data_IF_366266624699
#
_entry.id   IF_366266624699
#
_cell.length_a   1.000
_cell.length_b   1.000
_cell.length_c   1.000
_cell.angle_alpha   90.00
_cell.angle_beta   90.00
_cell.angle_gamma   90.00
#
_symmetry.space_group_name_H-M   'P 1'
#
loop_
_entity.id
_entity.type
_entity.pdbx_description
1 polymer ?
#
# COMPACT_ATOMS: atom_id res chain seq x y z
N UNK A 1 23.93 -13.33 -14.79
CA UNK A 1 23.48 -12.18 -16.13
C UNK A 1 23.73 -10.75 -16.53
N UNK A 2 23.66 -10.14 -15.29
CA UNK A 2 24.41 -8.89 -15.67
C UNK A 2 26.00 -8.70 -15.62
N UNK A 3 26.66 -9.59 -15.15
CA UNK A 3 28.43 -9.70 -15.12
C UNK A 3 28.57 -10.07 -16.77
N UNK A 4 27.49 -11.05 -16.93
CA UNK A 4 27.49 -11.71 -18.38
C UNK A 4 27.48 -10.24 -19.43
N UNK A 5 26.52 -9.46 -18.79
CA UNK A 5 26.19 -8.34 -20.21
C UNK A 5 27.55 -7.38 -19.86
N UNK A 6 27.88 -7.12 -19.32
CA UNK A 6 28.83 -6.21 -18.41
C UNK A 6 30.29 -6.55 -19.11
N UNK A 7 30.73 -8.24 -19.39
CA UNK A 7 31.45 -8.89 -20.29
C UNK A 7 31.24 -8.82 -21.66
N UNK A 8 29.68 -8.14 -22.07
CA UNK A 8 29.84 -8.43 -23.58
C UNK A 8 29.74 -6.49 -23.87
N UNK A 9 29.50 -6.06 -23.30
CA UNK A 9 29.67 -4.46 -23.56
C UNK A 9 29.69 -3.39 -22.43
N UNK A 10 30.07 -2.34 -22.72
CA UNK A 10 30.30 -1.26 -21.54
C UNK A 10 29.23 -0.96 -20.94
N UNK A 11 28.55 -1.07 -19.95
CA UNK A 11 27.38 -0.65 -19.00
C UNK A 11 27.07 0.81 -18.51
N UNK A 12 28.24 1.13 -18.49
CA UNK A 12 28.52 2.60 -18.27
C UNK A 12 27.48 3.91 -18.13
N UNK A 13 26.96 3.81 -19.58
CA UNK A 13 25.39 4.92 -19.87
C UNK A 13 24.04 3.93 -19.53
N UNK A 14 24.32 2.91 -19.00
CA UNK A 14 22.67 2.32 -17.93
C UNK A 14 22.42 3.25 -16.96
N UNK A 15 21.51 4.24 -17.19
CA UNK A 15 20.69 4.66 -16.21
C UNK A 15 19.33 4.53 -15.28
N UNK A 16 18.93 2.94 -16.00
CA UNK A 16 17.68 2.41 -15.47
C UNK A 16 17.96 1.08 -15.57
N UNK A 17 17.44 0.07 -14.14
CA UNK A 17 18.17 -1.39 -14.05
C UNK A 17 16.85 -1.49 -13.47
N UNK A 18 15.91 -2.47 -13.85
CA UNK A 18 14.89 -3.62 -13.06
C UNK A 18 15.63 -4.74 -13.62
N UNK A 19 15.54 -5.94 -12.31
CA UNK A 19 15.91 -6.70 -11.77
C UNK A 19 15.16 -7.71 -11.72
N UNK A 20 13.79 -7.32 -11.15
CA UNK A 20 12.68 -8.07 -10.68
C UNK A 20 13.16 -8.81 -9.19
N UNK A 21 13.06 -10.51 -9.22
CA UNK A 21 13.03 -10.81 -8.25
C UNK A 21 14.70 -11.58 -8.21
N UNK A 22 15.58 -10.27 -7.13
CA UNK A 22 17.06 -11.06 -7.15
C UNK A 22 17.16 -12.79 -6.55
N UNK A 23 17.99 -13.45 -7.31
CA UNK A 23 18.15 -14.54 -6.98
C UNK A 23 19.59 -15.04 -6.27
N UNK A 24 20.41 -14.20 -6.99
CA UNK A 24 21.85 -14.16 -5.70
C UNK A 24 21.92 -12.70 -5.65
N UNK A 25 21.83 -12.16 -4.24
CA UNK A 25 21.84 -11.04 -3.77
C UNK A 25 22.97 -10.36 -3.95
N UNK A 26 23.98 -11.22 -3.19
CA UNK A 26 25.19 -10.96 -3.11
C UNK A 26 26.12 -10.62 -4.35
N UNK A 27 25.66 -11.02 -5.77
CA UNK A 27 26.47 -10.57 -6.88
C UNK A 27 25.83 -9.30 -7.05
N UNK A 28 24.87 -8.77 -6.50
CA UNK A 28 24.64 -7.05 -7.16
C UNK A 28 26.08 -6.18 -6.84
N UNK A 29 26.73 -6.46 -5.62
CA UNK A 29 27.45 -5.65 -5.12
C UNK A 29 28.53 -5.89 -6.35
N UNK A 30 28.96 -6.72 -6.81
CA UNK A 30 29.76 -6.73 -7.88
C UNK A 30 29.77 -5.93 -9.19
N UNK A 31 28.14 -6.01 -9.52
CA UNK A 31 27.67 -5.06 -10.53
C UNK A 31 27.57 -3.82 -10.35
N UNK A 32 27.65 -3.06 -9.05
CA UNK A 32 27.15 -1.88 -8.51
C UNK A 32 28.41 -0.94 -9.20
N UNK A 33 29.69 -1.21 -9.36
CA UNK A 33 31.08 -0.17 -10.31
C UNK A 33 31.13 -0.99 -11.40
N UNK A 34 30.07 -1.42 -12.35
CA UNK A 34 30.38 -1.63 -13.64
C UNK A 34 29.11 -0.55 -14.30
N UNK A 35 28.52 -0.28 -13.13
CA UNK A 35 27.03 0.91 -13.80
C UNK A 35 27.29 2.33 -12.70
N UNK A 36 28.10 2.98 -13.13
CA UNK A 36 28.44 4.39 -12.54
C UNK A 36 27.80 5.70 -12.40
N UNK A 37 26.95 5.36 -13.74
CA UNK A 37 25.87 6.44 -14.08
C UNK A 37 24.14 5.87 -13.51
N UNK A 38 24.05 4.39 -12.97
CA UNK A 38 22.71 4.09 -12.43
C UNK A 38 22.30 5.22 -11.78
N UNK A 39 21.01 5.31 -12.37
CA UNK A 39 19.89 6.56 -11.25
C UNK A 39 18.55 5.97 -10.65
N UNK A 40 18.01 4.85 -11.54
CA UNK A 40 16.89 3.99 -11.16
C UNK A 40 17.29 2.82 -10.90
N UNK A 41 17.22 2.06 -9.35
CA UNK A 41 17.15 0.70 -9.53
C UNK A 41 15.97 0.20 -9.05
N UNK A 42 15.40 -1.04 -9.82
CA UNK A 42 14.54 -1.98 -9.41
C UNK A 42 14.27 -2.88 -8.78
N UNK A 43 14.41 -3.38 -7.59
CA UNK A 43 14.01 -4.63 -7.35
C UNK A 43 13.60 -5.25 -5.93
N UNK A 44 13.16 -6.71 -6.44
CA UNK A 44 12.58 -7.23 -5.29
C UNK A 44 12.99 -8.50 -4.83
N UNK A 45 13.45 -8.01 -3.07
CA UNK A 45 14.55 -8.74 -2.70
C UNK A 45 13.59 -9.55 -1.55
N UNK A 46 12.26 -9.91 -1.85
CA UNK A 46 11.43 -10.45 -1.42
C UNK A 46 12.12 -12.37 -1.20
N UNK A 47 11.98 -13.02 -0.42
CA UNK A 47 12.12 -14.67 -0.50
C UNK A 47 11.27 -15.08 -1.72
N UNK A 48 11.73 -15.91 -2.57
CA UNK A 48 11.36 -16.71 -3.57
C UNK A 48 10.02 -17.73 -3.36
N UNK A 49 10.61 -18.47 -1.81
CA UNK A 49 10.03 -19.35 -1.53
C UNK A 49 9.64 -19.16 0.47
N UNK A 50 8.66 -19.84 0.88
CA UNK A 50 8.06 -19.57 1.96
C UNK A 50 9.18 -20.06 2.75
N UNK A 51 10.58 -19.60 2.81
CA UNK A 51 11.34 -19.63 4.37
C UNK A 51 10.61 -19.18 5.47
N UNK A 52 10.70 -20.10 6.73
CA UNK A 52 9.80 -20.06 7.80
C UNK A 52 9.71 -18.68 8.12
N UNK A 53 8.53 -18.48 9.04
CA UNK A 53 8.53 -16.94 9.05
C UNK A 53 9.33 -16.56 10.71
N UNK A 54 10.33 -17.25 10.51
CA UNK A 54 11.39 -16.72 11.64
C UNK A 54 12.41 -15.92 11.22
N UNK A 55 12.41 -15.80 10.20
CA UNK A 55 13.55 -14.79 9.25
C UNK A 55 12.92 -13.41 9.45
N UNK A 56 12.02 -12.49 10.35
CA UNK A 56 11.47 -11.14 10.49
C UNK A 56 12.92 -10.64 9.43
N UNK A 57 14.55 -10.53 9.45
CA UNK A 57 15.26 -9.73 9.07
C UNK A 57 15.20 -10.16 7.75
N UNK A 58 15.42 -8.42 6.94
CA UNK A 58 15.81 -8.16 5.76
C UNK A 58 17.22 -9.77 5.30
N UNK A 59 17.42 -9.52 4.14
CA UNK A 59 18.11 -10.65 3.82
C UNK A 59 19.89 -9.31 3.72
N UNK A 60 20.62 -9.56 4.12
CA UNK A 60 21.65 -8.92 4.50
C UNK A 60 23.00 -8.47 3.08
N UNK A 61 22.57 -10.06 2.45
CA UNK A 61 23.17 -9.40 0.78
C UNK A 61 22.59 -8.37 -0.34
N UNK A 62 21.36 -8.71 0.23
CA UNK A 62 20.55 -7.99 -0.62
C UNK A 62 20.75 -6.18 -0.14
N UNK A 63 20.84 -6.41 1.08
CA UNK A 63 21.08 -4.82 1.92
C UNK A 63 22.68 -4.20 1.06
N UNK A 64 23.60 -4.95 1.21
CA UNK A 64 24.93 -4.78 1.15
C UNK A 64 25.17 -4.46 -1.02
N UNK A 65 23.92 -5.11 -1.38
CA UNK A 65 23.96 -4.70 -2.72
C UNK A 65 23.40 -3.12 -3.30
N UNK A 66 21.94 -3.40 -2.49
CA UNK A 66 21.89 -1.84 -2.43
C UNK A 66 22.50 -0.91 -2.18
N UNK A 67 23.42 -1.08 -1.29
CA UNK A 67 24.04 0.32 -0.72
C UNK A 67 25.19 0.25 -1.62
N UNK A 68 25.69 -0.87 -2.05
CA UNK A 68 26.89 -0.80 -3.28
C UNK A 68 26.83 0.41 -4.36
N UNK A 69 25.61 0.60 -4.67
CA UNK A 69 25.33 1.75 -5.76
C UNK A 69 25.67 3.31 -5.45
N UNK A 70 26.33 3.63 -6.60
CA UNK A 70 26.12 5.65 -6.05
C UNK A 70 24.77 5.50 -5.71
N UNK A 71 24.72 6.76 -4.88
CA UNK A 71 23.83 7.43 -4.58
C UNK A 71 22.48 7.65 -6.02
N UNK A 72 21.22 6.93 -5.58
CA UNK A 72 20.39 7.19 -6.82
C UNK A 72 19.03 8.08 -6.76
N UNK A 73 19.02 8.49 -7.76
CA UNK A 73 17.90 9.43 -7.74
C UNK A 73 16.33 8.64 -7.30
N UNK A 74 16.55 7.11 -7.80
CA UNK A 74 15.16 6.21 -8.06
C UNK A 74 15.09 5.30 -7.52
N UNK A 75 14.02 4.68 -6.53
CA UNK A 75 14.78 3.39 -5.61
C UNK A 75 13.38 2.70 -5.41
N UNK A 76 13.31 1.80 -6.06
CA UNK A 76 11.86 1.06 -5.90
C UNK A 76 12.34 -0.32 -5.29
N UNK A 77 11.94 -0.79 -4.31
CA UNK A 77 12.24 -1.68 -3.50
C UNK A 77 11.31 -2.76 -2.90
N UNK A 78 11.11 -4.18 -3.22
CA UNK A 78 9.53 -4.48 -3.07
C UNK A 78 10.44 -5.52 -2.02
N UNK A 79 9.37 -6.20 -0.97
CA UNK A 79 9.49 -7.19 -0.01
C UNK A 79 10.78 -6.64 0.96
N UNK A 80 10.59 -5.53 1.57
CA UNK A 80 11.98 -4.94 2.31
C UNK A 80 10.86 -5.12 3.48
N UNK A 81 11.26 -5.21 4.85
CA UNK A 81 10.90 -6.08 5.63
C UNK A 81 11.06 -4.61 7.62
N UNK A 82 11.91 -4.22 7.64
CA UNK A 82 12.54 -3.79 8.80
C UNK A 82 12.71 -2.49 8.46
N UNK A 83 12.46 -1.66 9.38
CA UNK A 83 12.43 0.08 9.58
C UNK A 83 14.50 -0.16 9.64
N UNK A 84 14.97 -0.50 10.23
CA UNK A 84 16.36 -0.54 10.36
C UNK A 84 17.12 -0.64 8.88
N UNK A 85 16.71 -1.59 7.76
CA UNK A 85 16.92 -1.56 6.88
C UNK A 85 16.89 -0.43 5.93
N UNK A 86 15.79 -0.06 5.98
CA UNK A 86 14.83 1.74 5.59
C UNK A 86 16.00 2.50 5.74
N UNK A 87 16.42 2.54 7.22
CA UNK A 87 17.32 3.90 7.43
C UNK A 87 18.87 3.53 6.80
N UNK A 88 19.48 2.29 6.73
CA UNK A 88 20.44 2.09 6.07
C UNK A 88 20.31 2.75 4.54
N UNK A 89 19.54 2.36 4.23
CA UNK A 89 19.13 3.10 2.49
C UNK A 89 18.94 4.43 2.24
N UNK A 90 18.21 5.27 3.47
CA UNK A 90 18.06 6.34 3.40
C UNK A 90 18.97 7.17 3.47
N UNK A 91 19.79 6.90 4.91
CA UNK A 91 21.45 7.06 5.17
C UNK A 91 22.34 7.52 3.72
N UNK A 92 21.84 6.74 2.56
CA UNK A 92 22.50 6.05 1.37
C UNK A 92 22.26 6.87 0.73
N UNK A 93 21.33 6.81 0.13
CA UNK A 93 20.14 7.75 -0.97
C UNK A 93 19.76 8.94 -0.85
N UNK A 94 19.26 8.94 0.11
CA UNK A 94 18.37 9.90 0.46
C UNK A 94 18.80 11.10 0.16
N UNK A 95 19.81 12.21 0.30
CA UNK A 95 20.44 13.47 -0.59
C UNK A 95 20.29 13.11 -1.74
N UNK A 96 20.11 12.30 -2.92
CA UNK A 96 19.82 11.97 -4.29
C UNK A 96 18.49 11.76 -4.21
N UNK A 97 17.48 11.13 -4.06
CA UNK A 97 16.60 10.55 -4.04
C UNK A 97 15.68 11.30 -4.19
N UNK A 98 14.59 10.96 -5.57
CA UNK A 98 13.67 12.22 -6.01
C UNK A 98 12.66 11.20 -5.78
N UNK A 99 12.48 9.94 -6.33
CA UNK A 99 11.73 8.53 -5.89
C UNK A 99 11.82 7.48 -4.97
N UNK A 100 11.12 7.14 -4.21
CA UNK A 100 11.06 5.72 -3.38
C UNK A 100 10.13 5.16 -3.46
N UNK A 101 9.54 4.21 -3.79
CA UNK A 101 8.68 3.02 -3.29
C UNK A 101 9.08 1.78 -2.39
N UNK A 102 8.62 1.82 -1.60
CA UNK A 102 8.34 0.47 -0.24
C UNK A 102 7.28 -0.38 -0.57
N UNK A 103 7.33 -0.81 -1.61
CA UNK A 103 5.98 -2.11 -2.05
C UNK A 103 6.11 -3.87 -0.72
N UNK A 104 5.00 -4.10 -0.56
CA UNK A 104 4.94 -5.16 0.28
C UNK A 104 5.50 -6.64 -0.77
N UNK A 105 5.68 -7.45 -0.25
CA UNK A 105 5.47 -8.57 -1.36
C UNK A 105 4.37 -9.55 -1.39
N UNK A 106 3.90 -9.68 -2.24
CA UNK A 106 2.71 -10.35 -2.53
C UNK A 106 1.67 -11.29 -1.61
N UNK A 107 3.44 -12.48 -1.24
CA UNK A 107 3.23 -13.42 -0.23
C UNK A 107 3.41 -13.36 1.15
N UNK A 108 4.07 -11.96 1.61
CA UNK A 108 4.21 -12.25 2.99
C UNK A 108 3.45 -10.96 3.97
N UNK A 109 3.31 -10.20 2.95
CA UNK A 109 2.18 -9.06 3.79
C UNK A 109 3.33 -7.66 4.78
N UNK A 110 4.47 -8.16 5.30
CA UNK A 110 5.84 -7.52 5.52
C UNK A 110 5.97 -6.16 4.96
N UNK A 111 5.97 -5.87 5.33
CA UNK A 111 6.82 -4.25 5.84
C UNK A 111 6.96 -3.14 6.43
N UNK A 112 8.14 -2.13 6.81
CA UNK A 112 8.51 -1.32 7.51
C UNK A 112 7.04 -0.66 8.30
N UNK A 113 6.96 -0.84 9.51
CA UNK A 113 6.25 -0.33 9.87
C UNK A 113 6.34 0.81 10.45
N UNK A 114 6.10 2.41 9.86
CA UNK A 114 6.27 3.57 10.08
C UNK A 114 5.37 3.96 10.49
N UNK A 115 5.77 5.25 11.84
CA UNK A 115 5.28 6.37 12.61
C UNK A 115 5.65 7.33 11.87
N UNK A 116 4.38 8.21 12.70
CA UNK A 116 5.05 10.16 12.39
C UNK A 116 6.14 10.30 12.69
N UNK A 117 6.57 10.36 13.68
CA UNK A 117 8.39 10.66 13.86
C UNK A 117 9.52 10.26 12.68
N UNK A 118 8.88 9.05 12.31
CA UNK A 118 10.04 7.82 11.47
C UNK A 118 9.84 8.59 10.45
N UNK A 119 8.57 9.35 9.49
CA UNK A 119 8.67 10.01 8.23
C UNK A 119 9.34 11.49 8.33
N UNK A 120 9.28 12.25 9.83
CA UNK A 120 9.56 13.31 10.09
C UNK A 120 11.44 13.25 9.81
N UNK A 121 11.90 12.07 10.18
CA UNK A 121 13.17 11.70 10.41
C UNK A 121 13.28 11.52 8.54
N UNK A 122 12.76 10.70 7.70
CA UNK A 122 12.55 10.85 6.42
C UNK A 122 13.04 11.70 5.73
N UNK A 123 12.04 13.06 5.86
CA UNK A 123 11.98 14.27 5.28
C UNK A 123 13.24 14.84 5.27
N UNK A 124 13.86 14.85 6.50
CA UNK A 124 15.18 15.52 6.87
C UNK A 124 16.42 14.61 5.67
N UNK A 125 16.50 13.28 5.70
CA UNK A 125 17.33 13.03 5.04
C UNK A 125 16.68 12.96 3.29
N UNK A 126 15.57 12.68 2.75
CA UNK A 126 15.44 13.13 1.66
C UNK A 126 14.50 14.36 0.99
N UNK A 127 15.61 15.68 1.32
CA UNK A 127 15.26 16.85 1.33
C UNK A 127 14.58 16.75 -0.37
N UNK A 128 14.89 15.80 -1.32
CA UNK A 128 14.95 16.22 -2.99
C UNK A 128 13.92 15.18 -3.22
N UNK A 129 12.94 14.73 -2.49
CA UNK A 129 11.87 13.56 -2.75
C UNK A 129 10.77 14.17 -3.33
N UNK A 130 10.77 13.69 -4.60
CA UNK A 130 9.26 13.72 -5.49
C UNK A 130 8.15 13.36 -5.46
N UNK A 131 8.30 12.08 -5.13
CA UNK A 131 7.89 10.47 -5.65
C UNK A 131 7.68 9.38 -4.20
N UNK A 132 6.72 9.24 -3.96
CA UNK A 132 7.10 8.35 -2.52
C UNK A 132 5.74 7.20 -2.45
N UNK A 133 5.73 5.87 -2.53
CA UNK A 133 4.99 5.06 -2.57
C UNK A 133 5.48 4.44 -1.14
N UNK A 134 4.56 4.16 -0.10
CA UNK A 134 4.76 3.29 0.88
C UNK A 134 3.55 2.56 1.64
N UNK A 135 3.37 1.48 2.03
CA UNK A 135 2.19 1.42 2.77
C UNK A 135 2.44 1.41 4.44
N UNK A 136 1.13 1.72 4.14
CA UNK A 136 0.79 2.28 5.91
C UNK A 136 -0.23 1.59 6.32
N UNK A 137 -0.51 1.26 8.30
CA UNK A 137 -1.68 0.91 8.53
C UNK A 137 -2.40 1.59 8.76
N UNK A 138 -3.88 1.24 8.19
CA UNK A 138 -5.37 2.07 8.95
C UNK A 138 -5.69 1.67 10.19
N UNK A 139 -6.05 2.17 10.94
CA UNK A 139 -6.69 1.97 12.11
C UNK A 139 -7.68 3.13 12.66
N UNK A 140 -8.69 3.11 11.65
CA UNK A 140 -10.19 3.86 12.29
C UNK A 140 -10.30 4.93 11.84
N UNK A 141 -8.84 6.08 11.59
CA UNK A 141 -9.02 6.90 11.50
C UNK A 141 -8.33 7.97 13.20
N UNK A 142 -7.97 7.05 13.78
CA UNK A 142 -6.97 7.52 15.08
C UNK A 142 -6.20 8.32 14.77
N UNK A 143 -5.69 8.87 15.87
CA UNK A 143 -4.95 10.48 16.27
C UNK A 143 -3.42 9.52 15.71
N UNK A 144 -3.06 8.61 15.79
CA UNK A 144 -1.56 8.08 15.28
C UNK A 144 -1.18 8.14 13.67
N UNK A 145 -2.48 7.70 13.28
CA UNK A 145 -2.65 7.41 11.63
C UNK A 145 -3.23 8.97 10.99
N UNK A 146 -3.49 9.84 11.91
CA UNK A 146 -3.88 10.90 11.51
C UNK A 146 -2.53 11.74 11.40
N UNK A 147 -1.50 11.44 12.29
CA UNK A 147 -0.17 12.09 12.51
C UNK A 147 0.70 11.43 11.26
N UNK A 148 0.41 10.14 11.28
CA UNK A 148 1.45 10.09 9.77
C UNK A 148 0.62 10.76 8.34
N UNK A 149 -1.03 10.90 8.32
CA UNK A 149 -1.11 11.82 7.04
C UNK A 149 -0.08 13.20 7.15
N UNK A 150 -0.37 13.76 8.31
CA UNK A 150 0.29 15.20 8.64
C UNK A 150 1.76 15.44 8.23
N UNK A 151 2.66 14.35 8.50
CA UNK A 151 3.93 14.04 8.45
C UNK A 151 4.10 14.17 7.24
N UNK A 152 3.42 12.74 6.66
CA UNK A 152 3.72 12.84 4.89
C UNK A 152 3.50 14.63 4.71
N UNK A 153 2.74 15.53 5.08
CA UNK A 153 2.34 16.41 4.05
C UNK A 153 3.78 17.42 4.33
N UNK A 154 4.70 17.27 5.47
CA UNK A 154 6.25 18.16 5.65
C UNK A 154 7.31 17.70 4.79
N UNK A 155 7.10 17.04 3.41
CA UNK A 155 7.89 16.86 2.80
C UNK A 155 8.03 18.12 1.51
N UNK A 156 8.89 18.50 1.61
CA UNK A 156 9.25 20.04 0.84
C UNK A 156 8.71 19.76 -0.75
N UNK A 157 8.98 18.85 -0.73
CA UNK A 157 8.88 18.43 -3.08
C UNK A 157 8.41 17.48 -3.27
N UNK A 158 7.15 17.22 -2.06
CA UNK A 158 6.51 15.93 -2.58
C UNK A 158 5.16 16.16 -3.40
N UNK A 159 5.42 15.51 -4.41
CA UNK A 159 4.13 15.80 -5.69
C UNK A 159 4.07 14.92 -6.02
N UNK A 160 3.98 13.78 -6.21
CA UNK A 160 3.19 12.18 -5.93
C UNK A 160 3.47 11.34 -4.76
N UNK A 161 2.31 10.91 -4.58
CA UNK A 161 2.19 10.41 -2.63
C UNK A 161 1.29 9.04 -3.25
N UNK A 162 1.55 7.82 -2.77
CA UNK A 162 1.22 6.14 -3.35
C UNK A 162 0.83 5.90 -1.53
N UNK A 163 -0.58 6.04 -1.43
CA UNK A 163 -0.79 4.98 -0.04
C UNK A 163 -1.34 3.78 -0.60
N UNK A 164 -0.54 2.99 0.12
CA UNK A 164 -0.63 1.42 -0.21
C UNK A 164 -1.47 1.51 1.44
N UNK A 165 -2.72 1.06 1.63
CA UNK A 165 -3.19 1.67 2.95
C UNK A 165 -3.89 -0.32 3.13
N UNK A 166 -3.27 -0.89 3.93
CA UNK A 166 -3.47 -2.18 5.13
C UNK A 166 -4.66 -1.85 5.80
N UNK A 167 -5.31 -2.62 5.33
CA UNK A 167 -6.70 -2.84 5.96
C UNK A 167 -6.87 -3.79 7.49
N UNK A 168 -5.88 -4.78 6.82
CA UNK A 168 -6.07 -5.99 8.02
C UNK A 168 -6.36 -6.03 9.01
N UNK A 169 -7.32 -6.00 10.02
CA UNK A 169 -7.01 -5.36 11.58
C UNK A 169 -6.54 -6.82 12.39
N UNK A 170 -5.53 -7.84 11.92
CA UNK A 170 -5.39 -9.13 12.70
C UNK A 170 -3.93 -8.67 13.10
N UNK A 171 -3.65 -8.83 14.41
CA UNK A 171 -2.13 -8.23 15.41
C UNK A 171 -1.16 -9.28 15.03
N UNK A 172 -1.70 -10.34 13.68
CA UNK A 172 -0.32 -11.46 13.32
C UNK A 172 -0.91 -11.42 11.53
N UNK A 173 0.55 -11.91 11.27
CA UNK A 173 -0.40 -12.06 9.71
C UNK A 173 -0.36 -13.60 9.47
N UNK A 174 -1.26 -14.22 9.09
CA UNK A 174 -1.36 -15.51 8.80
C UNK A 174 -0.20 -16.46 8.26
N UNK A 175 -0.28 -17.57 8.77
CA UNK A 175 1.37 -18.42 7.81
C UNK A 175 0.53 -18.77 6.71
N UNK A 176 1.37 -18.76 5.57
CA UNK A 176 1.24 -19.45 4.65
C UNK A 176 0.84 -20.37 4.39
N UNK A 177 -0.34 -20.94 3.94
CA UNK A 177 -1.61 -22.14 4.24
C UNK A 177 -2.61 -22.13 5.08
N UNK A 178 -2.07 -21.10 5.99
CA UNK A 178 -3.42 -21.47 7.31
C UNK A 178 -4.06 -20.38 6.93
N UNK A 179 -5.38 -20.44 6.84
CA UNK A 179 -6.41 -19.69 7.02
C UNK A 179 -7.01 -19.33 8.13
N UNK A 180 -6.90 -18.79 9.34
CA UNK A 180 -6.72 -18.90 10.23
C UNK A 180 -8.27 -17.92 10.08
N UNK A 181 -9.48 -18.49 11.28
CA UNK A 181 -10.82 -18.08 11.29
C UNK A 181 -10.65 -16.55 12.27
N UNK A 182 -10.95 -15.58 11.60
CA UNK A 182 -10.79 -13.95 11.63
C UNK A 182 -12.30 -14.24 13.11
N UNK A 183 -11.26 -13.71 14.12
CA UNK A 183 -12.43 -13.52 15.17
C UNK A 183 -13.43 -12.42 14.68
N UNK A 184 -14.33 -12.25 15.39
CA UNK A 184 -15.59 -11.11 15.23
C UNK A 184 -15.27 -9.86 15.16
N UNK A 185 -14.55 -9.11 16.42
CA UNK A 185 -13.76 -7.92 16.22
C UNK A 185 -12.94 -7.17 15.43
N UNK A 186 -11.86 -8.24 15.28
CA UNK A 186 -11.24 -8.12 14.38
C UNK A 186 -11.68 -8.09 12.40
N UNK A 187 -12.62 -8.90 12.35
CA UNK A 187 -13.12 -9.03 10.83
C UNK A 187 -14.10 -7.15 10.99
N UNK A 188 -14.67 -7.26 12.12
CA UNK A 188 -15.35 -5.65 12.46
C UNK A 188 -14.65 -4.43 11.98
N UNK A 189 -13.24 -4.72 12.89
CA UNK A 189 -11.77 -3.69 12.17
C UNK A 189 -11.40 -3.72 10.62
N UNK A 190 -11.54 -4.93 10.48
CA UNK A 190 -11.02 -5.31 8.87
C UNK A 190 -11.85 -4.43 8.19
N UNK A 191 -13.16 -4.81 8.38
CA UNK A 191 -14.48 -4.12 7.32
C UNK A 191 -14.79 -2.42 7.40
N UNK A 192 -14.27 -2.12 9.24
CA UNK A 192 -13.90 -0.52 8.71
C UNK A 192 -12.84 0.25 8.06
N UNK A 193 -11.90 -0.21 7.87
CA UNK A 193 -10.44 -0.29 7.79
C UNK A 193 -10.46 -0.04 6.59
N UNK A 194 -11.31 -1.42 5.55
CA UNK A 194 -11.14 -1.41 4.34
C UNK A 194 -12.42 -0.23 3.55
N UNK A 195 -13.55 0.10 4.12
CA UNK A 195 -14.29 1.02 3.78
C UNK A 195 -14.02 2.37 3.65
N UNK A 196 -13.52 2.77 2.09
CA UNK A 196 -12.86 3.75 1.41
C UNK A 196 -13.78 4.81 0.49
N UNK A 197 -14.27 5.70 0.96
CA UNK A 197 -15.25 6.21 -0.32
C UNK A 197 -14.96 7.64 -0.18
N UNK A 198 -14.89 8.69 -0.96
CA UNK A 198 -14.83 9.59 -1.56
C UNK A 198 -14.51 10.60 -0.52
N UNK A 199 -15.11 10.77 0.81
CA UNK A 199 -15.47 11.56 1.80
C UNK A 199 -14.44 11.32 2.56
N UNK A 200 -13.96 9.77 2.76
CA UNK A 200 -12.63 9.75 3.72
C UNK A 200 -11.26 10.21 2.59
N UNK A 201 -11.10 9.62 1.07
CA UNK A 201 -10.30 9.64 0.35
C UNK A 201 -10.22 11.47 1.02
N UNK A 202 -11.01 12.48 0.34
CA UNK A 202 -10.86 13.88 0.65
C UNK A 202 -10.31 14.27 1.86
N UNK A 203 -10.60 13.86 2.91
CA UNK A 203 -10.03 13.99 4.61
C UNK A 203 -8.73 13.65 4.56
N UNK A 204 -8.48 12.38 3.63
CA UNK A 204 -6.64 11.84 4.19
C UNK A 204 -5.75 13.49 3.08
N UNK A 205 -6.24 13.33 1.66
CA UNK A 205 -5.54 14.31 1.00
C UNK A 205 -5.92 15.57 2.04
N UNK A 206 -7.03 16.08 2.34
CA UNK A 206 -6.84 17.30 3.22
C UNK A 206 -5.65 17.49 4.06
N UNK A 207 -5.72 16.53 5.12
CA UNK A 207 -4.71 16.41 6.05
C UNK A 207 -3.41 16.37 5.61
N UNK A 208 -3.26 15.81 4.58
CA UNK A 208 -1.53 15.91 3.89
C UNK A 208 -1.47 17.36 3.41
N UNK A 209 -2.43 17.54 2.45
CA UNK A 209 -2.83 19.27 1.46
C UNK A 209 -2.00 20.00 2.81
N UNK A 210 -2.98 20.38 3.62
CA UNK A 210 -2.72 21.68 5.02
C UNK A 210 -1.04 21.49 4.74
N UNK A 211 -0.35 20.89 4.91
CA UNK A 211 1.18 20.87 4.86
C UNK A 211 2.11 20.88 3.75
N UNK A 212 1.56 20.54 3.01
CA UNK A 212 1.90 19.81 1.50
C UNK A 212 1.50 20.87 0.32
N UNK A 213 2.01 22.40 -0.20
CA UNK A 213 1.63 23.29 -0.93
C UNK A 213 2.30 22.19 -2.45
N UNK A 214 3.16 21.43 -2.54
CA UNK A 214 3.77 20.79 -3.51
C UNK A 214 3.04 19.69 -4.02
N UNK A 215 2.09 19.11 -2.96
CA UNK A 215 1.53 18.01 -3.46
C UNK A 215 0.74 17.68 -4.88
N UNK A 216 0.69 17.26 -5.76
CA UNK A 216 -0.18 17.49 -7.04
C UNK A 216 -0.78 16.12 -7.42
N UNK A 217 -0.58 14.85 -6.88
CA UNK A 217 -1.52 13.20 -7.17
C UNK A 217 -1.48 12.95 -5.67
N UNK A 218 -2.72 12.22 -5.33
CA UNK A 218 -2.79 11.39 -4.57
C UNK A 218 -3.08 10.48 -4.75
N UNK A 219 -2.83 8.99 -4.53
CA UNK A 219 -3.23 7.65 -4.95
C UNK A 219 -3.32 7.13 -3.63
N UNK A 220 -4.50 6.89 -3.48
CA UNK A 220 -5.04 5.89 -2.21
C UNK A 220 -5.37 4.38 -2.54
N UNK A 221 -4.56 3.14 -2.08
CA UNK A 221 -5.17 2.09 -2.33
C UNK A 221 -5.03 1.28 -1.04
N UNK A 222 -6.64 0.80 -0.88
CA UNK A 222 -6.74 -0.13 0.33
C UNK A 222 -6.34 -1.60 -0.20
N UNK A 223 -5.72 -2.12 0.99
CA UNK A 223 -5.46 -3.57 0.42
C UNK A 223 -5.19 -4.73 2.15
N UNK A 224 -4.65 -5.68 1.94
CA UNK A 224 -4.76 -6.58 2.82
C UNK A 224 -5.69 -7.80 2.83
N UNK A 225 -6.65 -7.79 1.79
CA UNK A 225 -7.69 -9.23 1.87
C UNK A 225 -7.34 -10.26 1.25
N UNK A 226 -5.65 -10.91 0.97
CA UNK A 226 -5.25 -11.85 0.71
C UNK A 226 -5.43 -13.33 1.40
N UNK A 227 -5.37 -12.74 3.02
CA UNK A 227 -5.85 -14.13 3.54
C UNK A 227 -7.10 -14.25 4.48
N UNK A 228 -7.75 -13.67 3.43
CA UNK A 228 -9.68 -13.90 4.11
C UNK A 228 -9.94 -14.91 3.03
N UNK A 229 -11.24 -15.69 3.82
CA UNK A 229 -12.33 -16.51 3.04
C UNK A 229 -12.82 -15.46 1.90
N UNK A 230 -13.27 -16.69 0.80
CA UNK A 230 -13.94 -16.42 0.17
C UNK A 230 -14.77 -15.32 -0.03
N UNK A 231 -15.76 -15.23 0.68
CA UNK A 231 -17.02 -14.71 0.92
C UNK A 231 -16.70 -13.20 2.03
N UNK A 232 -15.68 -13.18 2.93
CA UNK A 232 -15.21 -11.83 3.27
C UNK A 232 -14.06 -11.36 2.56
N UNK A 233 -13.29 -12.18 1.83
CA UNK A 233 -12.65 -10.97 0.79
C UNK A 233 -13.50 -10.87 -0.47
N UNK A 234 -14.42 -11.45 -0.84
CA UNK A 234 -15.33 -10.91 -1.72
C UNK A 234 -15.96 -8.90 -1.52
N UNK A 235 -16.04 -9.56 0.04
CA UNK A 235 -16.88 -7.99 0.45
C UNK A 235 -15.65 -7.04 0.82
N UNK A 236 -14.62 -7.24 1.16
CA UNK A 236 -13.61 -6.49 1.10
C UNK A 236 -13.03 -5.91 0.18
N UNK A 237 -13.25 -6.35 -1.14
CA UNK A 237 -12.94 -6.03 -2.38
C UNK A 237 -14.10 -5.11 -2.93
N UNK A 238 -15.81 -5.15 -1.95
CA UNK A 238 -16.15 -4.25 -2.65
C UNK A 238 -16.34 -2.89 -1.78
N UNK A 239 -15.32 -2.73 -0.55
CA UNK A 239 -15.40 -1.55 0.50
C UNK A 239 -14.22 -0.86 -0.11
N UNK A 240 -13.27 -1.91 -0.23
CA UNK A 240 -11.69 -1.32 -0.48
C UNK A 240 -11.10 -0.42 -1.93
N UNK A 241 -12.46 0.29 -2.16
CA UNK A 241 -12.43 1.83 -3.46
C UNK A 241 -11.05 2.15 -3.48
N UNK A 242 -10.49 2.32 -4.18
CA UNK A 242 -9.23 3.02 -4.97
C UNK A 242 -9.23 4.23 -5.65
N UNK A 243 -8.44 5.44 -5.14
CA UNK A 243 -9.11 7.20 -5.33
C UNK A 243 -8.10 7.35 -5.82
N UNK A 244 -7.83 8.14 -6.92
CA UNK A 244 -7.11 9.20 -7.24
C UNK A 244 -7.44 10.84 -7.19
N UNK A 245 -6.36 11.44 -6.71
CA UNK A 245 -6.88 12.96 -6.01
C UNK A 245 -5.89 13.48 -7.02
N UNK A 246 -6.15 14.46 -7.73
CA UNK A 246 -5.33 15.98 -8.83
C UNK A 246 -5.63 17.25 -7.97
N UNK A 247 -4.14 17.96 -7.36
CA UNK A 247 -4.69 19.10 -6.97
C UNK A 247 -5.17 20.16 -8.26
N UNK A 248 -4.76 19.88 -9.43
CA UNK A 248 -5.15 20.32 -10.85
C UNK A 248 -6.90 20.78 -11.11
N UNK A 249 -7.41 21.12 -11.02
CA UNK A 249 -8.42 21.67 -10.95
C UNK A 249 -8.74 23.32 -11.47
N UNK A 250 -9.35 22.92 -12.98
CA UNK A 250 -9.54 24.21 -13.62
C UNK A 250 -10.67 24.84 -13.40
N UNK A 251 -11.97 24.21 -13.34
CA UNK A 251 -13.06 24.83 -12.82
C UNK A 251 -13.28 25.13 -10.90
N UNK A 252 -12.49 24.40 -10.17
CA UNK A 252 -12.67 24.89 -9.18
C UNK A 252 -10.85 24.70 -8.49
N UNK A 253 -10.66 25.88 -8.21
CA UNK A 253 -8.84 25.84 -7.63
C UNK A 253 -8.99 25.70 -5.99
N UNK A 254 -8.28 24.69 -5.79
CA UNK A 254 -8.22 24.29 -4.44
C UNK A 254 -8.68 23.13 -3.98
N UNK A 255 -10.24 23.07 -5.13
CA UNK A 255 -10.42 21.54 -4.66
C UNK A 255 -9.64 20.12 -5.63
N UNK A 256 -9.21 19.11 -5.30
CA UNK A 256 -8.75 18.37 -5.78
C UNK A 256 -10.01 17.90 -7.03
N UNK A 257 -9.23 17.18 -8.07
CA UNK A 257 -10.53 16.44 -8.90
C UNK A 257 -10.27 15.34 -8.15
N UNK A 258 -11.04 14.26 -8.12
CA UNK A 258 -10.94 13.07 -7.63
C UNK A 258 -11.85 12.05 -8.90
N UNK A 259 -11.02 10.77 -8.71
CA UNK A 259 -11.63 9.69 -9.83
C UNK A 259 -11.62 8.28 -8.86
N UNK A 260 -12.30 8.07 -9.06
CA UNK A 260 -12.53 6.11 -8.69
C UNK A 260 -11.65 5.30 -9.64
N UNK A 261 -10.12 5.03 -9.03
CA UNK A 261 -9.44 4.31 -10.06
C UNK A 261 -10.38 2.05 -10.14
N UNK A 262 -10.30 2.35 -11.00
CA UNK A 262 -10.72 0.79 -11.47
C UNK A 262 -11.67 0.30 -11.37
N UNK A 263 -12.98 1.71 -11.10
CA UNK A 263 -14.10 1.57 -11.27
C UNK A 263 -14.98 0.69 -12.29
N UNK A 264 -14.55 1.08 -13.37
CA UNK A 264 -14.97 0.01 -15.01
C UNK A 264 -14.89 -1.32 -14.52
N UNK A 265 -13.47 -1.72 -14.47
CA UNK A 265 -13.17 -2.98 -14.21
C UNK A 265 -13.75 -3.50 -13.07
N UNK A 266 -13.89 -3.04 -12.20
CA UNK A 266 -15.03 -3.74 -11.00
C UNK A 266 -16.26 -3.94 -11.13
N UNK A 267 -17.18 -2.75 -11.89
CA UNK A 267 -18.20 -2.93 -12.70
C UNK A 267 -18.06 -4.36 -13.54
N UNK A 268 -17.36 -4.65 -14.19
CA UNK A 268 -17.89 -5.85 -14.77
C UNK A 268 -16.98 -7.12 -13.54
N UNK A 269 -16.57 -7.30 -13.04
CA UNK A 269 -16.26 -8.32 -12.04
C UNK A 269 -17.82 -8.46 -11.49
N UNK A 270 -18.22 -7.53 -10.99
CA UNK A 270 -19.54 -7.35 -10.37
C UNK A 270 -20.64 -8.42 -11.32
N UNK A 271 -20.69 -7.75 -12.31
CA UNK A 271 -21.38 -8.25 -13.88
C UNK A 271 -21.44 -9.68 -13.77
N UNK A 272 -20.18 -10.04 -13.97
CA UNK A 272 -19.71 -11.28 -13.97
C UNK A 272 -20.11 -12.08 -13.23
N UNK A 273 -19.94 -11.83 -11.92
CA UNK A 273 -19.86 -12.19 -10.79
C UNK A 273 -21.89 -12.46 -10.49
N UNK A 274 -22.45 -11.23 -10.36
CA UNK A 274 -23.70 -11.46 -10.19
C UNK A 274 -24.42 -12.67 -11.40
N UNK A 275 -24.23 -12.30 -12.83
CA UNK A 275 -24.87 -13.53 -13.80
C UNK A 275 -24.23 -15.09 -13.11
N UNK A 276 -22.89 -15.35 -13.06
CA UNK A 276 -22.95 -16.70 -12.48
C UNK A 276 -24.12 -16.86 -11.63
N UNK A 277 -24.20 -16.20 -10.52
CA UNK A 277 -25.32 -16.46 -9.34
C UNK A 277 -26.69 -16.88 -10.02
N UNK A 278 -27.20 -15.68 -11.00
CA UNK A 278 -28.31 -15.44 -11.68
C UNK A 278 -28.81 -17.24 -12.40
N UNK A 279 -27.57 -17.70 -13.43
CA UNK A 279 -27.76 -18.57 -13.80
C UNK A 279 -27.22 -19.75 -13.20
N UNK A 280 -27.50 -20.03 -11.88
CA UNK A 280 -27.60 -21.20 -10.95
C UNK A 280 -28.84 -21.29 -9.93
N UNK A 281 -29.47 -19.98 -9.99
CA UNK A 281 -30.81 -20.23 -8.79
C UNK A 281 -29.97 -19.64 -7.25
N UNK A 282 -28.46 -19.54 -7.69
CA UNK A 282 -28.36 -19.46 -5.86
C UNK A 282 -28.14 -18.51 -5.48
N UNK A 283 -29.10 -17.65 -4.85
CA UNK A 283 -28.96 -16.74 -3.85
C UNK A 283 -27.58 -16.57 -3.16
N UNK A 284 -26.64 -15.44 -3.48
CA UNK A 284 -25.29 -15.91 -2.80
C UNK A 284 -25.67 -15.29 -0.97
N UNK A 285 -26.01 -16.50 0.05
CA UNK A 285 -26.52 -16.45 1.28
C UNK A 285 -24.88 -15.80 1.72
N UNK A 286 -25.14 -14.53 2.82
CA UNK A 286 -24.14 -14.17 3.81
C UNK A 286 -23.89 -15.20 4.94
N UNK A 287 -22.82 -15.71 5.56
CA UNK A 287 -23.32 -16.45 6.96
C UNK A 287 -23.73 -15.67 7.82
N UNK A 288 -24.07 -16.15 8.35
CA UNK A 288 -24.86 -15.56 10.33
C UNK A 288 -23.73 -14.79 10.79
N UNK A 289 -22.61 -15.09 10.79
CA UNK A 289 -21.52 -14.40 11.64
C UNK A 289 -21.18 -12.83 10.44
N UNK A 290 -20.97 -13.18 9.31
CA UNK A 290 -20.77 -11.91 8.30
C UNK A 290 -21.46 -10.58 8.87
N UNK A 291 -22.98 -11.66 8.37
CA UNK A 291 -23.92 -10.65 8.63
C UNK A 291 -24.21 -9.90 9.81
N UNK A 292 -24.28 -10.08 11.05
CA UNK A 292 -23.87 -9.80 12.41
C UNK A 292 -22.78 -8.96 12.35
N UNK A 293 -22.08 -9.42 11.80
CA UNK A 293 -20.76 -7.94 11.90
C UNK A 293 -20.89 -6.67 11.09
N UNK A 294 -21.54 -6.93 9.60
CA UNK A 294 -21.84 -5.48 8.79
C UNK A 294 -22.98 -5.02 9.75
N UNK A 295 -23.79 -5.49 10.04
CA UNK A 295 -25.02 -4.78 10.54
C UNK A 295 -24.90 -4.22 11.94
N UNK A 296 -23.43 -4.58 12.51
CA UNK A 296 -22.61 -4.04 13.67
C UNK A 296 -21.83 -2.51 13.09
N UNK A 297 -22.03 -2.42 11.89
CA UNK A 297 -21.02 -1.10 11.58
C UNK A 297 -22.09 -0.62 10.58
N UNK A 298 -22.85 -0.83 9.75
CA UNK A 298 -23.96 -0.43 8.96
C UNK A 298 -25.27 -1.23 9.18
N UNK A 299 -26.18 -0.32 10.23
CA UNK A 299 -27.06 -0.86 10.70
C UNK A 299 -28.54 -1.12 9.60
N UNK A 300 -28.10 0.10 8.15
CA UNK A 300 -28.91 -0.09 6.76
C UNK A 300 -28.92 -1.23 6.30
N UNK A 301 -27.85 -2.18 6.30
CA UNK A 301 -27.34 -3.20 5.73
C UNK A 301 -28.89 -4.18 5.77
N UNK A 302 -29.83 -4.17 5.35
CA UNK A 302 -31.25 -4.98 5.46
C UNK A 302 -31.09 -6.20 4.60
N UNK A 303 -31.20 -7.38 4.94
CA UNK A 303 -31.12 -8.69 4.25
C UNK A 303 -29.83 -9.73 4.62
N UNK A 304 -29.89 -10.65 4.22
CA UNK A 304 -28.87 -11.83 4.38
C UNK A 304 -28.71 -12.46 2.89
N UNK A 305 -28.98 -11.87 2.17
CA UNK A 305 -28.85 -11.99 0.69
C UNK A 305 -27.78 -11.13 0.02
N UNK A 306 -27.46 -11.43 -0.57
CA UNK A 306 -26.15 -10.22 -1.35
C UNK A 306 -27.11 -9.59 -2.47
N UNK A 307 -27.13 -8.44 -2.44
CA UNK A 307 -28.27 -7.63 -2.83
C UNK A 307 -27.69 -6.61 -3.83
N UNK A 308 -27.71 -5.91 -4.41
CA UNK A 308 -27.30 -4.75 -5.47
C UNK A 308 -27.51 -3.54 -4.54
N UNK A 309 -28.61 -3.53 -4.15
CA UNK A 309 -28.71 -2.12 -3.32
C UNK A 309 -27.93 -2.21 -1.99
N UNK A 310 -27.49 -3.11 -1.41
CA UNK A 310 -26.17 -3.27 -0.20
C UNK A 310 -25.21 -2.43 -0.69
N UNK A 311 -24.49 -2.63 -1.96
CA UNK A 311 -23.36 -2.19 -1.85
C UNK A 311 -23.03 -0.02 -2.05
N UNK A 312 -24.61 0.14 -2.16
CA UNK A 312 -24.31 1.39 -1.84
C UNK A 312 -25.12 2.37 -0.61
N UNK A 313 -25.30 0.92 -0.19
CA UNK A 313 -25.55 1.62 1.79
C UNK A 313 -24.74 1.38 2.53
N UNK A 314 -23.26 1.51 2.62
CA UNK A 314 -22.03 1.82 3.47
C UNK A 314 -21.70 3.09 3.11
N UNK A 315 -20.97 3.82 4.08
CA UNK A 315 -20.06 4.86 4.48
C UNK A 315 -18.86 4.24 4.96
N UNK A 316 -17.97 4.96 4.59
CA UNK A 316 -16.51 4.68 5.30
C UNK A 316 -16.66 5.63 7.00
N UNK A 317 -15.80 5.39 7.74
CA UNK A 317 -15.95 6.31 8.60
C UNK A 317 -15.22 7.38 8.50
N UNK A 318 -15.17 8.86 9.46
CA UNK A 318 -14.53 9.90 9.15
C UNK A 318 -12.83 9.82 9.76
N UNK A 319 -12.25 10.63 9.53
CA UNK A 319 -10.75 10.30 10.71
C UNK A 319 -11.15 11.52 12.03
N UNK A 320 -10.72 10.80 12.53
CA UNK A 320 -11.05 10.95 13.85
C UNK A 320 -12.23 10.90 14.32
N UNK A 321 -13.27 9.95 14.19
CA UNK A 321 -14.33 9.79 14.96
C UNK A 321 -15.22 10.01 16.12
N UNK A 322 -16.01 10.85 16.51
CA UNK A 322 -16.15 11.14 17.74
C UNK A 322 -16.59 9.34 18.46
N UNK A 323 -16.20 9.36 19.32
CA UNK A 323 -15.80 8.18 20.57
C UNK A 323 -17.05 7.59 21.12
N UNK A 324 -18.00 8.66 20.84
CA UNK A 324 -19.10 8.37 21.69
C UNK A 324 -20.49 8.08 20.29
N UNK A 325 -20.18 8.05 19.23
CA UNK A 325 -20.89 7.74 18.10
C UNK A 325 -21.30 6.28 17.19
N UNK A 326 -20.23 5.50 18.02
CA UNK A 326 -20.26 3.98 17.34
C UNK A 326 -19.85 2.56 18.01
#
# INVERSE_FOLDING_TARGET
MLSKLAAAGDLSQLRSLDIGCVCEPGKLVNVADLLPNLKRLFLDIGRRWPSHPASETDIEESMAGILAFRPLEYLYVRGLRNVEALDRIIQRHGPSLKGLALLSNKAYQYYPRLNSSKLLEMMNLCPKLEELRLRMKRSAGNQAECEMYKALGTFPNLQRLFLDLDFDARPTVPRFGSIPETDDLDLRRTFINAAMDESLALQIWTKIKEKSPSLKDLRIFPCGNVYFPQEERYLLDCFARSYLLTGYNLENPGVPVMEQIGKREWEIIRARQNHWHESRDEEVRLSSKVVSVLRSIWPQVLGQTFRSDWLDCWTSLPLQPDTQSW
#
